data_IF_250323383632
#
_entry.id   IF_250323383632
#
_cell.length_a   1.000
_cell.length_b   1.000
_cell.length_c   1.000
_cell.angle_alpha   90.00
_cell.angle_beta   90.00
_cell.angle_gamma   90.00
#
_symmetry.space_group_name_H-M   'P 1'
#
loop_
_entity.id
_entity.type
_entity.pdbx_description
1 polymer ?
#
# COMPACT_ATOMS: atom_id res chain seq x y z
N UNK A 1 4.16 -1.02 -24.26
CA UNK A 1 4.17 -0.12 -23.90
C UNK A 1 4.59 0.30 -22.47
N UNK A 2 4.76 1.77 -22.34
CA UNK A 2 5.59 2.17 -21.20
C UNK A 2 4.84 2.57 -20.10
N UNK A 3 4.93 1.47 -19.06
CA UNK A 3 4.20 1.24 -18.02
C UNK A 3 5.23 1.48 -16.76
N UNK A 4 4.80 2.07 -15.25
CA UNK A 4 5.59 2.13 -14.41
C UNK A 4 4.87 1.75 -13.18
N UNK A 5 5.44 1.60 -11.93
CA UNK A 5 4.78 0.75 -11.16
C UNK A 5 5.59 1.75 -9.89
N UNK A 6 4.54 2.45 -8.96
CA UNK A 6 4.85 3.17 -8.14
C UNK A 6 4.88 1.90 -6.74
N UNK A 7 5.61 1.91 -5.96
CA UNK A 7 5.92 1.65 -4.81
C UNK A 7 5.34 2.69 -3.42
N UNK A 8 4.54 2.67 -2.51
CA UNK A 8 4.02 3.22 -1.34
C UNK A 8 4.06 3.00 0.12
N UNK A 9 4.92 2.71 0.64
CA UNK A 9 5.11 3.05 1.61
C UNK A 9 5.07 3.57 2.87
N UNK A 10 3.82 3.50 3.53
CA UNK A 10 3.05 4.38 4.53
C UNK A 10 4.17 4.91 5.89
N UNK A 11 4.07 6.35 5.75
CA UNK A 11 4.84 6.59 6.66
C UNK A 11 3.88 7.65 8.32
N UNK A 12 2.61 7.27 7.93
CA UNK A 12 1.54 7.62 8.87
C UNK A 12 0.28 6.67 8.54
N UNK A 13 -0.26 6.39 9.39
CA UNK A 13 -1.58 5.93 9.51
C UNK A 13 -2.11 6.36 8.49
N UNK A 14 -2.81 5.22 7.08
CA UNK A 14 -3.83 5.86 5.77
C UNK A 14 -5.12 5.15 6.60
N UNK A 15 -5.91 5.96 6.02
CA UNK A 15 -7.37 6.27 5.90
C UNK A 15 -7.79 6.33 4.52
N UNK A 16 -7.82 5.09 3.69
CA UNK A 16 -8.74 5.13 2.12
C UNK A 16 -9.80 5.05 2.50
N UNK A 17 -10.64 5.95 2.90
CA UNK A 17 -12.25 5.82 3.48
C UNK A 17 -13.06 5.10 2.16
N UNK A 18 -14.35 4.27 2.38
CA UNK A 18 -15.08 3.84 1.51
C UNK A 18 -16.51 4.50 1.86
N UNK A 19 -16.28 5.72 2.45
CA UNK A 19 -17.59 6.15 3.05
C UNK A 19 -18.06 6.08 4.23
N UNK A 20 -19.10 6.11 5.00
CA UNK A 20 -19.82 5.96 5.76
C UNK A 20 -20.61 4.52 5.81
N UNK A 21 -20.39 4.01 7.09
CA UNK A 21 -21.30 2.71 6.77
C UNK A 21 -22.19 2.33 8.13
N UNK A 22 -23.25 1.38 7.86
CA UNK A 22 -24.29 1.10 8.52
C UNK A 22 -23.17 -0.19 9.86
N UNK A 23 -22.33 -0.55 10.04
CA UNK A 23 -21.64 -0.98 10.67
C UNK A 23 -20.94 -0.59 11.73
N UNK A 24 -20.49 -1.35 12.79
CA UNK A 24 -19.87 -1.46 13.97
C UNK A 24 -18.49 -0.43 14.22
N UNK A 25 -17.87 0.10 12.84
CA UNK A 25 -17.20 1.17 12.55
C UNK A 25 -17.70 1.93 11.65
N UNK A 26 -18.03 3.44 11.82
CA UNK A 26 -18.67 4.37 11.24
C UNK A 26 -17.84 4.87 9.66
N UNK A 27 -16.13 5.04 10.03
CA UNK A 27 -15.43 5.24 9.14
C UNK A 27 -14.71 4.24 8.31
N UNK A 28 -15.13 3.06 7.77
CA UNK A 28 -14.30 1.59 7.44
C UNK A 28 -13.01 1.88 6.77
N UNK A 29 -11.78 1.12 6.29
CA UNK A 29 -10.90 1.51 5.29
C UNK A 29 -11.40 1.06 3.99
N UNK A 30 -11.65 0.80 3.30
CA UNK A 30 -11.67 0.85 1.53
C UNK A 30 -11.07 -0.74 1.33
N UNK A 31 -12.35 -1.74 1.02
CA UNK A 31 -11.72 -3.15 1.03
C UNK A 31 -11.84 -3.89 -0.39
N UNK A 32 -11.52 -4.68 -0.91
CA UNK A 32 -12.01 -5.26 -1.98
C UNK A 32 -12.91 -6.47 -1.70
N UNK A 33 -13.90 -6.16 -2.69
CA UNK A 33 -15.11 -6.61 -2.53
C UNK A 33 -15.14 -8.50 -1.95
N UNK A 34 -14.13 -8.82 -3.10
CA UNK A 34 -13.96 -10.64 -2.71
C UNK A 34 -13.59 -10.99 -1.89
N UNK A 35 -12.17 -10.21 -1.78
CA UNK A 35 -11.23 -10.79 -0.68
C UNK A 35 -11.03 -9.99 0.71
N UNK A 36 -11.44 -8.98 0.84
CA UNK A 36 -11.92 -7.90 1.92
C UNK A 36 -10.49 -7.44 2.20
N UNK A 37 -9.59 -7.70 1.37
CA UNK A 37 -8.29 -6.99 1.96
C UNK A 37 -8.22 -5.55 1.49
N UNK A 38 -7.32 -4.84 2.35
CA UNK A 38 -7.06 -3.14 2.29
C UNK A 38 -6.93 -2.71 0.59
N UNK A 39 -7.62 -1.51 -0.02
CA UNK A 39 -6.88 -1.63 -1.23
C UNK A 39 -7.38 0.12 -0.50
N UNK A 40 -6.34 0.91 -1.77
CA UNK A 40 -6.45 2.35 -2.10
C UNK A 40 -6.92 2.65 -3.49
N UNK A 41 -8.31 2.70 -3.78
CA UNK A 41 -8.81 2.92 -4.75
C UNK A 41 -8.52 3.55 -6.08
N UNK A 42 -8.43 3.16 -7.44
CA UNK A 42 -7.59 3.97 -8.43
C UNK A 42 -7.85 5.47 -8.71
N UNK A 43 -9.30 5.63 -8.45
CA UNK A 43 -9.92 7.07 -8.44
C UNK A 43 -8.88 7.75 -7.71
N UNK A 44 -8.97 7.36 -6.25
CA UNK A 44 -8.57 8.14 -5.17
C UNK A 44 -6.75 8.34 -5.21
N UNK A 45 -6.33 7.07 -5.87
CA UNK A 45 -4.90 7.29 -6.05
C UNK A 45 -4.68 8.30 -7.02
N UNK A 46 -5.30 8.15 -8.14
CA UNK A 46 -5.53 9.19 -9.22
C UNK A 46 -5.52 10.43 -9.11
N UNK A 47 -6.46 10.55 -7.74
CA UNK A 47 -6.98 12.27 -7.08
C UNK A 47 -5.55 12.74 -7.05
N UNK A 48 -4.63 12.09 -5.70
CA UNK A 48 -3.52 11.92 -5.11
C UNK A 48 -2.98 12.23 -6.19
N UNK A 49 -2.59 11.90 -6.87
CA UNK A 49 -1.28 11.90 -7.95
C UNK A 49 -1.44 13.33 -8.80
N UNK A 50 -2.94 13.74 -9.16
CA UNK A 50 -3.31 14.87 -10.03
C UNK A 50 -2.69 16.05 -8.61
N UNK A 51 -3.38 15.72 -7.87
CA UNK A 51 -3.24 17.11 -6.35
C UNK A 51 -1.60 17.65 -6.54
N UNK A 52 -0.89 16.53 -6.52
CA UNK A 52 0.39 16.69 -6.23
C UNK A 52 0.95 17.17 -8.00
N UNK A 53 0.63 16.80 -8.81
CA UNK A 53 0.92 17.69 -10.08
C UNK A 53 0.56 18.92 -10.00
N UNK A 54 -0.74 19.18 -9.66
CA UNK A 54 -1.00 20.80 -9.46
C UNK A 54 -0.66 21.58 -7.99
N UNK A 55 0.12 20.72 -7.38
CA UNK A 55 1.19 21.82 -6.42
C UNK A 55 2.96 21.57 -6.97
N UNK A 56 3.04 20.75 -7.76
CA UNK A 56 4.39 20.97 -8.46
C UNK A 56 4.67 21.70 -9.72
N UNK A 57 3.45 21.51 -10.72
CA UNK A 57 3.58 22.22 -11.83
C UNK A 57 2.49 23.50 -12.04
N UNK A 58 2.00 24.04 -11.00
CA UNK A 58 0.76 24.73 -11.09
C UNK A 58 -0.53 23.80 -11.99
N UNK A 59 -1.72 24.42 -10.54
CA UNK A 59 -3.03 23.86 -11.06
C UNK A 59 -3.61 23.92 -12.74
N UNK A 60 -3.16 25.19 -13.10
CA UNK A 60 -4.07 25.57 -14.64
C UNK A 60 -2.82 24.64 -15.71
N UNK A 61 -1.81 23.89 -15.49
CA UNK A 61 -1.16 23.31 -15.97
C UNK A 61 -1.20 22.47 -17.38
N UNK A 62 -1.34 22.54 -18.57
CA UNK A 62 -1.64 21.71 -19.68
C UNK A 62 -1.00 20.10 -19.49
N UNK A 63 -0.07 20.41 -18.69
CA UNK A 63 0.39 18.77 -18.70
C UNK A 63 -0.37 17.92 -17.16
N UNK A 64 -1.19 18.50 -16.23
CA UNK A 64 -2.11 17.93 -15.34
C UNK A 64 -3.53 17.62 -16.64
N UNK A 65 -3.29 18.40 -17.37
CA UNK A 65 -5.00 17.81 -17.87
C UNK A 65 -4.95 17.02 -18.90
N UNK A 66 -3.32 16.81 -19.50
CA UNK A 66 -3.04 15.98 -20.38
C UNK A 66 -2.63 14.72 -19.66
N UNK A 67 -2.37 14.23 -18.66
CA UNK A 67 -2.37 13.44 -18.12
C UNK A 67 -3.75 12.64 -17.06
N UNK A 68 -4.18 13.80 -16.54
CA UNK A 68 -5.42 13.21 -15.94
C UNK A 68 -6.46 13.42 -16.59
N UNK A 69 -6.52 14.16 -17.75
CA UNK A 69 -7.59 14.42 -18.15
C UNK A 69 -8.58 15.44 -17.76
N UNK A 70 -9.34 16.22 -18.34
CA UNK A 70 -10.63 16.97 -17.92
C UNK A 70 -12.26 16.45 -18.03
N UNK A 71 -13.27 16.96 -18.28
CA UNK A 71 -14.25 16.03 -18.32
C UNK A 71 -15.11 16.19 -19.60
N UNK A 72 -14.58 16.62 -20.53
CA UNK A 72 -14.73 16.55 -21.71
C UNK A 72 -13.82 15.72 -22.35
N UNK A 73 -12.37 15.23 -21.97
CA UNK A 73 -10.88 14.92 -22.70
C UNK A 73 -10.73 13.74 -21.50
N UNK A 74 -10.33 12.65 -22.12
CA UNK A 74 -9.55 11.45 -21.28
C UNK A 74 -8.19 11.87 -20.85
N UNK A 75 -7.69 11.54 -19.89
CA UNK A 75 -5.93 11.97 -19.96
C UNK A 75 -5.58 11.00 -20.26
N UNK A 76 -4.06 10.83 -20.29
CA UNK A 76 -3.06 10.00 -21.25
C UNK A 76 -2.95 8.59 -20.33
N UNK A 77 -3.54 8.76 -18.72
CA UNK A 77 -3.04 7.52 -18.23
C UNK A 77 -3.67 6.93 -17.88
N UNK A 78 -3.97 5.52 -17.48
CA UNK A 78 -4.70 4.38 -16.12
C UNK A 78 -4.15 4.61 -14.88
N UNK A 79 -4.32 4.70 -14.02
CA UNK A 79 -4.27 4.39 -12.73
C UNK A 79 -5.09 3.62 -12.55
N UNK A 80 -4.27 2.10 -11.79
CA UNK A 80 -4.49 0.93 -11.28
C UNK A 80 -4.97 1.21 -9.88
N UNK A 81 -6.14 0.47 -8.87
CA UNK A 81 -5.90 0.06 -7.54
C UNK A 81 -4.65 0.50 -6.88
N UNK A 82 -4.13 0.89 -5.84
CA UNK A 82 -3.13 0.34 -5.10
C UNK A 82 -3.51 -0.65 -4.71
N UNK A 83 -2.78 -1.58 -4.55
CA UNK A 83 -2.80 -3.09 -3.89
C UNK A 83 -2.09 -3.38 -2.59
N UNK A 84 -2.24 -3.67 -1.40
CA UNK A 84 -1.47 -4.28 -0.49
C UNK A 84 -0.82 -5.03 -0.95
N UNK A 85 0.32 -5.53 -0.57
CA UNK A 85 1.56 -6.32 -0.61
C UNK A 85 1.85 -6.80 0.89
N UNK A 86 2.37 -6.20 1.84
CA UNK A 86 2.73 -6.32 2.95
C UNK A 86 1.87 -5.30 3.75
N UNK A 87 1.48 -6.31 4.87
CA UNK A 87 0.71 -5.47 6.14
C UNK A 87 1.27 -5.96 7.65
N UNK A 88 1.82 -4.43 7.92
CA UNK A 88 2.80 -4.82 9.47
C UNK A 88 1.70 -5.04 10.38
N UNK A 89 1.77 -6.60 11.37
CA UNK A 89 1.24 -6.81 12.28
C UNK A 89 1.94 -6.89 13.25
N UNK A 90 1.72 -6.87 14.50
CA UNK A 90 2.64 -7.13 15.95
C UNK A 90 3.23 -8.24 15.96
N UNK A 91 4.36 -8.26 16.70
CA UNK A 91 4.52 -9.48 16.88
C UNK A 91 4.52 -9.52 18.39
N UNK A 92 5.02 -10.58 18.79
CA UNK A 92 6.13 -11.17 20.52
C UNK A 92 7.31 -11.60 19.69
N UNK A 93 7.85 -11.55 19.04
CA UNK A 93 8.81 -12.37 18.40
C UNK A 93 10.12 -10.97 18.50
N UNK A 94 9.56 -9.38 18.24
CA UNK A 94 10.35 -8.33 17.99
C UNK A 94 8.99 -7.42 17.90
N UNK A 95 9.77 -6.39 17.24
CA UNK A 95 8.36 -4.84 17.25
C UNK A 95 7.17 -5.32 16.32
N UNK A 96 7.70 -5.88 14.74
CA UNK A 96 6.31 -6.30 14.42
C UNK A 96 6.91 -6.68 13.08
N UNK A 97 6.16 -7.63 11.90
CA UNK A 97 6.44 -8.20 11.19
C UNK A 97 5.76 -7.64 10.22
N UNK A 98 6.55 -7.92 8.82
CA UNK A 98 5.74 -7.98 7.22
C UNK A 98 5.15 -9.19 7.12
N UNK A 99 3.62 -9.15 7.21
CA UNK A 99 2.92 -10.24 6.85
C UNK A 99 2.41 -9.85 5.43
N UNK A 100 2.79 -11.46 4.73
CA UNK A 100 1.78 -11.11 2.93
C UNK A 100 1.37 -12.99 3.33
N UNK A 101 1.01 -13.31 1.46
CA UNK A 101 0.35 -14.83 1.85
C UNK A 101 0.70 -15.02 0.17
N UNK A 102 0.34 -16.13 0.24
CA UNK A 102 0.81 -16.23 -1.33
C UNK A 102 -0.21 -16.19 -2.53
N UNK A 103 -1.55 -15.54 -2.17
CA UNK A 103 -2.17 -14.96 -3.19
C UNK A 103 -1.66 -13.53 -3.74
N UNK A 104 -1.39 -12.99 -2.41
CA UNK A 104 -0.77 -11.40 -2.71
C UNK A 104 0.69 -11.30 -3.41
N UNK A 105 1.38 -12.29 -3.37
CA UNK A 105 2.86 -12.69 -3.96
C UNK A 105 2.48 -12.86 -5.59
N UNK A 106 1.73 -14.48 -5.67
CA UNK A 106 1.31 -14.19 -7.13
C UNK A 106 0.32 -13.29 -7.87
N UNK A 107 -0.16 -12.11 -7.17
CA UNK A 107 -0.91 -11.40 -7.79
C UNK A 107 -0.18 -10.18 -8.27
N UNK A 108 1.32 -10.29 -7.22
CA UNK A 108 2.10 -9.15 -7.77
C UNK A 108 3.18 -9.40 -8.61
N UNK A 109 2.94 -10.89 -9.23
CA UNK A 109 4.28 -11.31 -10.08
C UNK A 109 3.43 -10.95 -11.67
N UNK A 110 1.98 -11.25 -11.00
CA UNK A 110 1.63 -10.93 -12.35
C UNK A 110 1.03 -9.34 -12.83
N UNK A 111 1.43 -8.80 -12.19
CA UNK A 111 0.96 -7.09 -11.70
C UNK A 111 2.68 -6.83 -12.48
N UNK A 112 3.45 -7.15 -12.03
CA UNK A 112 4.80 -6.77 -12.71
C UNK A 112 5.06 -7.33 -14.08
N UNK A 113 4.55 -8.63 -14.39
CA UNK A 113 4.25 -8.73 -16.23
C UNK A 113 3.31 -8.25 -16.80
N UNK A 114 2.36 -7.71 -16.05
CA UNK A 114 1.59 -6.47 -16.93
C UNK A 114 2.19 -5.29 -16.83
N UNK A 115 3.14 -4.87 -16.24
CA UNK A 115 3.78 -3.61 -16.02
C UNK A 115 5.28 -3.74 -17.02
N UNK A 116 5.14 -4.84 -17.61
CA UNK A 116 6.22 -5.04 -18.77
C UNK A 116 7.77 -5.34 -17.60
N UNK A 117 7.54 -5.76 -16.32
CA UNK A 117 8.82 -6.25 -15.70
C UNK A 117 9.29 -7.84 -15.78
N UNK A 118 9.94 -8.55 -16.07
CA UNK A 118 10.16 -10.12 -15.37
C UNK A 118 10.85 -10.14 -14.13
N UNK A 119 9.82 -10.18 -13.22
CA UNK A 119 10.08 -10.33 -11.99
C UNK A 119 9.62 -12.06 -11.80
N UNK A 120 10.71 -12.75 -11.19
CA UNK A 120 10.33 -13.89 -10.81
C UNK A 120 10.78 -13.96 -9.28
N UNK A 121 9.21 -14.36 -8.33
CA UNK A 121 9.24 -14.48 -7.41
C UNK A 121 9.96 -15.64 -6.74
N UNK A 122 11.02 -16.02 -5.25
CA UNK A 122 11.55 -17.29 -4.92
C UNK A 122 10.00 -17.92 -4.93
N UNK A 123 9.91 -19.20 -5.34
CA UNK A 123 8.99 -20.52 -4.87
C UNK A 123 9.10 -20.53 -3.00
N UNK A 124 7.74 -19.94 -2.62
CA UNK A 124 7.63 -19.83 -1.01
C UNK A 124 6.22 -20.59 -0.73
N UNK A 125 6.36 -21.95 -0.66
CA UNK A 125 5.47 -22.51 -0.11
C UNK A 125 4.79 -22.40 0.57
N UNK A 126 3.17 -22.84 0.25
CA UNK A 126 2.28 -22.12 0.93
C UNK A 126 2.19 -23.03 2.10
N UNK A 127 2.74 -22.02 3.63
CA UNK A 127 2.65 -22.79 4.74
C UNK A 127 1.24 -23.18 4.86
N UNK A 128 1.32 -24.92 5.54
CA UNK A 128 -0.26 -25.25 6.39
C UNK A 128 -0.32 -24.08 7.47
N UNK A 129 -1.51 -24.39 8.20
CA UNK A 129 -2.26 -23.39 8.87
C UNK A 129 -1.67 -23.96 10.22
N UNK A 130 -1.69 -22.68 11.18
CA UNK A 130 -0.67 -22.51 12.27
C UNK A 130 0.86 -22.87 12.03
N UNK A 131 0.89 -22.73 10.63
CA UNK A 131 2.63 -22.05 10.54
C UNK A 131 3.00 -21.27 9.29
N UNK A 132 4.06 -20.53 9.41
CA UNK A 132 4.97 -19.64 8.84
C UNK A 132 6.10 -19.58 8.23
N UNK A 133 5.84 -19.32 7.46
CA UNK A 133 6.94 -19.40 6.25
C UNK A 133 8.00 -17.89 6.47
N UNK A 134 9.03 -17.94 7.49
CA UNK A 134 9.95 -17.00 7.88
C UNK A 134 11.69 -17.20 7.76
N UNK A 135 12.56 -16.00 8.33
CA UNK A 135 13.67 -16.45 8.93
C UNK A 135 13.49 -17.43 10.39
N UNK A 136 14.82 -17.98 10.71
CA UNK A 136 14.71 -18.37 12.18
C UNK A 136 13.75 -19.84 12.12
N UNK A 137 13.84 -19.96 13.85
CA UNK A 137 13.15 -21.37 14.02
C UNK A 137 12.60 -21.06 15.48
N UNK A 138 11.59 -22.29 15.59
CA UNK A 138 10.17 -22.59 16.73
C UNK A 138 9.26 -21.58 16.44
N UNK A 139 8.74 -21.42 17.63
CA UNK A 139 7.24 -20.47 17.66
C UNK A 139 7.04 -18.48 16.75
N UNK A 140 6.16 -17.68 16.26
CA UNK A 140 6.49 -16.91 15.66
C UNK A 140 5.03 -16.47 16.52
N UNK A 141 4.67 -15.36 17.19
CA UNK A 141 3.13 -15.07 17.64
C UNK A 141 3.40 -13.70 16.64
N UNK A 142 2.01 -13.32 16.37
CA UNK A 142 1.48 -12.79 15.41
C UNK A 142 -0.22 -11.77 16.13
N UNK A 143 0.16 -10.93 16.50
CA UNK A 143 -1.14 -10.34 17.48
C UNK A 143 -1.47 -11.59 18.53
N UNK A 144 -2.89 -12.33 18.63
CA UNK A 144 -3.52 -13.54 19.63
C UNK A 144 -2.84 -14.44 18.59
N UNK A 145 -2.59 -14.50 17.16
CA UNK A 145 -2.49 -16.34 16.81
C UNK A 145 -0.79 -16.52 17.20
N UNK A 146 -0.73 -18.22 17.25
CA UNK A 146 0.71 -18.71 17.36
C UNK A 146 1.05 -19.57 16.13
N UNK A 147 2.06 -19.40 15.39
CA UNK A 147 2.43 -20.09 14.53
C UNK A 147 3.82 -20.78 14.70
N UNK A 148 4.00 -22.07 14.01
CA UNK A 148 5.68 -22.79 14.24
C UNK A 148 6.26 -21.98 12.85
N UNK A 149 7.44 -21.93 13.30
CA UNK A 149 8.06 -21.08 11.83
C UNK A 149 8.82 -22.45 10.96
N UNK A 150 8.33 -22.34 9.49
CA UNK A 150 9.13 -23.41 8.43
C UNK A 150 10.22 -22.06 8.14
N UNK A 151 11.00 -22.34 8.48
CA UNK A 151 12.38 -21.74 8.04
C UNK A 151 12.31 -21.55 7.00
N UNK A 152 12.53 -20.54 6.29
CA UNK A 152 12.65 -20.58 4.63
C UNK A 152 13.69 -19.58 3.96
N UNK A 153 14.38 -19.38 3.50
CA UNK A 153 15.53 -18.12 3.09
C UNK A 153 14.32 -17.25 2.63
N UNK A 154 14.25 -15.89 3.40
CA UNK A 154 13.13 -14.69 3.12
C UNK A 154 14.11 -14.08 1.99
N UNK A 155 16.07 -14.35 1.37
CA UNK A 155 16.44 -13.05 1.36
C UNK A 155 16.00 -12.38 -0.49
N UNK A 156 15.73 -13.31 -0.91
CA UNK A 156 15.07 -13.81 -2.44
C UNK A 156 13.88 -12.94 -2.76
N UNK A 157 12.56 -13.08 -1.32
CA UNK A 157 11.89 -12.55 -1.93
C UNK A 157 11.78 -10.87 -1.26
N UNK A 158 12.62 -10.93 -0.05
CA UNK A 158 12.70 -9.84 0.54
C UNK A 158 13.73 -8.57 -1.10
N UNK A 159 14.52 -9.14 -1.38
CA UNK A 159 15.12 -8.45 -2.94
C UNK A 159 13.94 -8.19 -3.53
N UNK A 160 13.15 -9.33 -4.36
CA UNK A 160 11.80 -9.01 -5.03
C UNK A 160 10.84 -7.86 -4.84
N UNK A 161 10.80 -7.44 -3.32
CA UNK A 161 9.82 -6.40 -3.14
C UNK A 161 10.63 -5.40 -2.63
N UNK A 162 11.84 -5.70 -2.53
CA UNK A 162 12.64 -4.28 -2.06
C UNK A 162 12.69 -2.77 -2.80
N UNK A 163 12.75 -3.14 -4.63
CA UNK A 163 12.29 -2.33 -5.18
C UNK A 163 10.92 -0.83 -5.19
N UNK A 164 10.39 -1.76 -4.53
CA UNK A 164 9.08 -1.14 -3.71
C UNK A 164 9.31 0.00 -2.57
N UNK A 165 10.04 -0.03 -1.86
CA UNK A 165 10.65 0.49 -1.13
C UNK A 165 11.82 1.92 -1.47
N UNK A 166 11.28 3.50 -0.86
CA UNK A 166 12.71 4.44 -1.35
C UNK A 166 13.89 4.03 -0.37
N UNK A 167 13.25 3.30 1.18
CA UNK A 167 14.67 3.85 1.97
C UNK A 167 15.00 2.62 2.48
N UNK A 168 16.56 3.04 1.88
CA UNK A 168 17.34 1.69 2.20
C UNK A 168 17.52 0.97 3.45
N UNK A 169 17.38 1.79 4.61
CA UNK A 169 17.44 0.88 5.95
C UNK A 169 15.95 0.08 6.03
N UNK A 170 14.98 0.77 5.30
CA UNK A 170 13.77 -0.16 5.80
C UNK A 170 14.10 -1.54 4.78
N UNK A 171 14.53 -1.54 3.08
CA UNK A 171 14.99 -2.62 2.65
C UNK A 171 15.74 -3.51 3.27
N UNK A 172 17.03 -2.86 3.91
CA UNK A 172 18.05 -3.84 4.86
C UNK A 172 17.12 -4.52 5.68
N UNK A 173 16.32 -4.30 6.44
CA UNK A 173 15.55 -5.03 7.91
C UNK A 173 14.55 -5.96 7.06
N UNK A 174 14.36 -5.80 5.63
CA UNK A 174 13.36 -6.09 5.42
C UNK A 174 13.02 -7.78 5.01
N UNK A 175 14.01 -8.71 4.85
CA UNK A 175 14.20 -9.95 5.04
C UNK A 175 14.26 -10.91 6.55
N UNK A 176 14.52 -10.24 7.84
CA UNK A 176 14.09 -10.79 8.97
C UNK A 176 13.15 -10.47 9.28
N UNK A 177 12.19 -9.58 8.91
CA UNK A 177 10.84 -9.34 9.32
C UNK A 177 9.46 -9.67 8.34
N UNK A 178 9.98 -10.20 7.36
CA UNK A 178 9.09 -10.79 6.57
C UNK A 178 8.16 -12.23 6.95
N UNK A 179 7.26 -12.33 6.72
CA UNK A 179 6.32 -13.13 7.06
C UNK A 179 5.33 -13.78 5.71
N UNK A 180 5.23 -15.13 5.51
CA UNK A 180 4.26 -15.52 4.44
C UNK A 180 3.10 -16.67 5.35
N UNK A 181 2.14 -16.16 5.46
CA UNK A 181 1.32 -17.08 6.28
C UNK A 181 0.16 -17.50 5.06
N UNK A 182 -0.65 -18.80 5.39
CA UNK A 182 -1.82 -18.97 4.24
C UNK A 182 -2.47 -17.35 3.97
N UNK A 183 -3.80 -17.66 3.09
CA UNK A 183 -4.37 -16.64 2.34
C UNK A 183 -5.39 -16.79 3.77
N UNK A 184 -5.90 -17.48 4.22
CA UNK A 184 -7.10 -17.13 5.26
C UNK A 184 -6.48 -16.67 6.49
N UNK A 185 -5.14 -16.80 7.14
CA UNK A 185 -4.51 -16.30 8.01
C UNK A 185 -4.12 -15.11 7.78
N UNK A 186 -3.77 -14.76 6.47
CA UNK A 186 -3.22 -13.51 5.90
C UNK A 186 -5.13 -12.51 5.90
N UNK A 187 -6.11 -13.27 6.04
CA UNK A 187 -7.51 -13.00 5.67
C UNK A 187 -7.91 -12.26 7.30
N UNK A 188 -7.74 -13.24 8.02
CA UNK A 188 -7.69 -12.84 9.17
C UNK A 188 -7.17 -11.47 9.88
N UNK A 189 -5.63 -11.18 9.81
CA UNK A 189 -5.02 -10.16 9.79
C UNK A 189 -5.40 -8.80 8.98
N UNK A 190 -5.69 -9.19 8.21
CA UNK A 190 -6.30 -7.63 7.04
C UNK A 190 -7.73 -7.13 7.51
N UNK A 191 -8.45 -8.33 8.04
CA UNK A 191 -10.21 -7.82 8.49
C UNK A 191 -9.70 -7.19 9.98
N UNK A 192 -9.25 -7.63 10.66
CA UNK A 192 -9.71 -7.75 12.28
C UNK A 192 -8.73 -6.63 12.83
N UNK A 193 -7.17 -6.84 12.59
CA UNK A 193 -5.92 -6.44 12.90
C UNK A 193 -5.78 -5.22 12.73
N UNK A 194 -6.43 -4.39 12.53
CA UNK A 194 -6.62 -2.57 11.66
C UNK A 194 -7.23 -2.20 12.94
N UNK A 195 -6.24 -1.11 13.08
CA UNK A 195 -6.26 0.15 13.97
C UNK A 195 -7.59 0.39 13.56
N UNK A 196 -8.10 1.00 15.01
CA UNK A 196 -9.48 0.89 15.05
C UNK A 196 -9.53 2.29 16.03
N UNK A 197 -9.50 3.38 15.96
CA UNK A 197 -9.59 4.72 17.12
C UNK A 197 -10.54 5.57 17.06
N UNK A 198 -11.68 5.26 18.27
CA UNK A 198 -12.51 6.30 18.75
C UNK A 198 -12.50 7.89 18.37
N UNK A 199 -13.15 8.68 17.88
CA UNK A 199 -12.75 10.25 17.60
C UNK A 199 -13.91 10.98 18.32
N UNK A 200 -13.97 12.00 18.67
CA UNK A 200 -14.96 12.87 19.25
C UNK A 200 -15.10 14.17 18.85
N UNK A 201 -16.39 14.77 18.85
CA UNK A 201 -16.44 16.34 19.11
C UNK A 201 -16.64 16.62 20.73
N UNK A 202 -15.83 17.39 21.10
CA UNK A 202 -16.01 17.91 22.58
C UNK A 202 -16.65 19.40 22.47
N UNK A 203 -17.83 19.70 23.02
CA UNK A 203 -18.21 21.11 23.61
C UNK A 203 -17.80 22.00 24.19
N UNK A 204 -17.12 22.98 23.60
CA UNK A 204 -16.31 24.01 24.17
C UNK A 204 -16.48 24.52 25.29
N UNK A 205 -17.41 24.66 26.02
CA UNK A 205 -17.64 25.24 27.47
C UNK A 205 -17.37 24.28 28.50
N UNK A 206 -18.29 22.66 27.90
CA UNK A 206 -18.21 21.80 29.32
C UNK A 206 -17.39 20.91 29.24
N UNK A 207 -16.63 20.68 27.55
CA UNK A 207 -15.68 19.85 27.46
C UNK A 207 -16.57 18.54 27.59
N UNK A 208 -17.65 18.34 27.16
CA UNK A 208 -18.17 16.77 26.99
C UNK A 208 -18.44 16.87 25.72
N UNK A 209 -18.57 15.12 25.64
CA UNK A 209 -18.46 14.38 24.59
C UNK A 209 -20.01 14.85 23.69
N UNK A 210 -20.09 14.93 22.36
CA UNK A 210 -21.34 15.45 21.87
C UNK A 210 -21.23 14.58 20.50
N UNK A 211 -20.22 13.91 19.80
CA UNK A 211 -20.67 13.13 18.58
C UNK A 211 -19.28 12.08 18.73
N UNK A 212 -19.75 10.70 18.94
CA UNK A 212 -18.28 9.78 18.99
C UNK A 212 -18.43 8.81 17.66
N UNK A 213 -17.67 9.09 17.01
CA UNK A 213 -17.30 7.88 15.74
C UNK A 213 -16.10 6.65 16.04
N UNK A 214 -16.18 5.72 15.35
CA UNK A 214 -14.90 4.99 14.94
C UNK A 214 -14.72 4.95 13.73
N UNK A 215 -13.45 4.89 13.38
CA UNK A 215 -12.60 4.86 12.30
C UNK A 215 -11.18 4.14 12.30
N UNK A 216 -11.34 3.46 11.36
CA UNK A 216 -10.28 2.32 10.90
C UNK A 216 -9.38 2.75 9.89
N UNK A 217 -8.14 2.43 10.15
CA UNK A 217 -7.13 2.98 9.60
C UNK A 217 -6.01 1.84 9.53
N UNK A 218 -5.31 1.96 8.36
CA UNK A 218 -4.26 1.12 8.00
C UNK A 218 -2.92 1.61 9.19
N UNK A 219 -1.92 0.76 9.48
CA UNK A 219 -0.98 0.96 10.29
C UNK A 219 0.66 1.43 9.28
N UNK A 220 1.12 2.47 9.65
CA UNK A 220 2.51 2.85 9.30
C UNK A 220 3.29 1.56 8.82
N UNK A 221 4.47 2.02 8.03
CA UNK A 221 5.04 0.59 6.97
C UNK A 221 3.83 -0.20 6.57
N UNK A 222 2.79 -0.08 6.14
CA UNK A 222 1.99 -0.94 5.02
C UNK A 222 2.76 -0.30 3.51
N UNK A 223 2.62 -1.81 2.69
CA UNK A 223 3.46 -1.26 1.72
C UNK A 223 2.44 -1.59 0.39
N UNK A 224 1.93 -0.84 0.23
CA UNK A 224 1.21 -0.64 -1.23
C UNK A 224 1.56 -0.42 -2.89
N UNK A 225 1.29 -0.84 -3.66
CA UNK A 225 1.98 -0.86 -5.21
C UNK A 225 0.45 -0.35 -5.91
N UNK A 226 0.95 0.32 -6.88
CA UNK A 226 0.04 0.71 -8.28
C UNK A 226 0.30 1.41 -9.43
N UNK A 227 0.16 0.47 -10.56
CA UNK A 227 0.21 0.50 -11.78
C UNK A 227 -0.26 1.99 -12.63
N UNK A 228 0.97 2.49 -13.05
CA UNK A 228 0.16 3.53 -13.95
C UNK A 228 0.60 3.14 -15.94
N UNK A 229 -0.63 2.79 -16.43
CA UNK A 229 -0.73 2.19 -17.75
C UNK A 229 -0.41 3.40 -18.69
N UNK A 230 0.53 3.83 -19.40
CA UNK A 230 0.41 4.98 -20.76
C UNK A 230 -0.45 4.36 -21.54
N UNK A 231 -1.72 5.37 -21.91
CA UNK A 231 -2.44 4.81 -22.91
C UNK A 231 -1.82 4.77 -24.60
N UNK A 232 -2.39 4.04 -25.62
CA UNK A 232 -2.04 4.10 -26.67
C UNK A 232 -1.10 5.23 -27.20
N UNK A 233 0.45 5.37 -27.75
CA UNK A 233 0.26 6.61 -27.93
C UNK A 233 0.71 7.84 -27.43
N UNK A 234 0.30 7.73 -25.91
CA UNK A 234 0.71 8.43 -25.14
C UNK A 234 1.56 8.28 -23.65
N UNK A 235 3.06 7.57 -24.26
CA UNK A 235 3.90 7.33 -23.58
C UNK A 235 4.68 7.95 -22.79
N UNK A 236 4.95 9.41 -23.82
CA UNK A 236 5.87 10.35 -22.61
C UNK A 236 5.08 10.60 -21.09
N UNK A 237 3.78 10.29 -21.10
CA UNK A 237 3.21 11.12 -20.01
C UNK A 237 3.77 10.29 -18.70
N UNK A 238 4.07 9.33 -18.83
CA UNK A 238 4.71 8.64 -17.38
C UNK A 238 5.99 9.19 -16.77
N UNK A 239 6.78 10.21 -17.86
CA UNK A 239 7.90 10.52 -17.47
C UNK A 239 7.97 12.00 -16.57
N UNK A 240 6.48 12.57 -16.86
CA UNK A 240 6.53 13.20 -15.97
C UNK A 240 6.11 12.68 -14.77
N UNK A 241 5.08 11.81 -14.31
CA UNK A 241 5.23 11.45 -13.23
C UNK A 241 5.45 10.87 -12.53
N UNK A 242 6.94 10.28 -13.22
CA UNK A 242 8.11 9.74 -12.06
C UNK A 242 8.88 11.23 -11.74
N UNK A 243 9.01 12.72 -12.42
CA UNK A 243 9.29 14.32 -12.04
C UNK A 243 8.52 14.18 -10.79
N UNK A 244 7.64 14.19 -10.55
CA UNK A 244 7.02 14.81 -9.48
C UNK A 244 7.64 13.97 -7.74
N UNK A 245 8.31 12.93 -8.14
CA UNK A 245 8.90 12.50 -6.75
C UNK A 245 10.26 12.54 -6.69
N UNK A 246 10.94 13.59 -7.57
CA UNK A 246 12.83 13.62 -7.53
C UNK A 246 12.82 14.39 -6.69
N UNK A 247 12.50 15.65 -6.25
CA UNK A 247 12.73 16.31 -5.10
C UNK A 247 12.17 15.89 -3.85
N UNK A 248 10.81 15.31 -3.74
CA UNK A 248 10.33 14.92 -2.35
C UNK A 248 9.28 13.61 -3.05
N UNK A 249 9.58 12.79 -2.57
CA UNK A 249 9.29 11.19 -2.81
C UNK A 249 8.21 10.83 -1.87
N UNK A 250 6.95 12.03 -1.57
CA UNK A 250 6.21 11.70 -0.46
C UNK A 250 4.66 12.09 -1.48
N UNK A 251 3.54 11.35 -0.87
CA UNK A 251 2.36 11.98 -1.86
C UNK A 251 1.48 11.56 -0.42
N UNK A 252 0.46 12.35 -0.28
CA UNK A 252 -0.60 12.34 0.57
C UNK A 252 -1.73 10.99 -0.35
N UNK A 253 -2.12 10.22 0.50
CA UNK A 253 -3.38 9.42 -0.18
C UNK A 253 -3.94 9.13 0.68
N UNK A 254 -6.04 9.51 1.11
CA UNK A 254 -6.92 9.01 1.79
C UNK A 254 -7.19 9.81 2.38
N UNK A 255 -8.05 10.33 3.24
CA UNK A 255 -8.75 11.39 4.16
C UNK A 255 -7.87 11.99 5.49
N UNK A 256 -8.08 13.02 6.10
CA UNK A 256 -7.32 13.29 7.45
C UNK A 256 -6.04 13.57 7.39
N UNK A 257 -5.40 14.93 5.96
CA UNK A 257 -4.42 14.99 5.93
C UNK A 257 -4.33 15.88 7.17
N UNK A 258 -5.09 16.81 7.92
CA UNK A 258 -4.66 17.70 8.86
C UNK A 258 -4.17 17.52 10.00
N UNK A 259 -4.61 16.41 10.43
CA UNK A 259 -4.31 15.19 11.74
C UNK A 259 -3.17 14.79 11.23
N UNK A 260 -2.31 14.65 10.60
CA UNK A 260 -1.03 13.65 9.98
C UNK A 260 -1.12 12.08 9.32
N UNK A 261 -2.66 12.06 8.65
CA UNK A 261 -2.81 10.69 8.30
C UNK A 261 -2.28 10.54 6.58
N UNK A 262 -2.03 9.71 6.01
CA UNK A 262 -2.11 9.55 4.61
C UNK A 262 -0.78 9.58 4.05
N UNK A 263 0.25 9.97 4.57
CA UNK A 263 1.55 10.28 3.90
C UNK A 263 2.26 8.86 3.65
N UNK A 264 2.56 8.97 2.30
CA UNK A 264 3.41 7.46 1.72
C UNK A 264 4.65 8.08 1.07
N UNK A 265 5.94 7.23 1.19
CA UNK A 265 6.84 7.70 0.52
C UNK A 265 6.68 6.63 -0.32
N UNK A 266 7.60 7.42 -1.91
CA UNK A 266 7.03 6.52 -3.01
C UNK A 266 8.26 6.28 -3.36
N UNK A 267 8.14 4.95 -4.22
CA UNK A 267 9.36 4.35 -5.07
C UNK A 267 9.03 4.51 -6.22
N UNK A 268 9.94 4.82 -7.13
CA UNK A 268 9.42 4.48 -8.63
C UNK A 268 9.78 3.41 -9.78
N UNK A 269 9.09 2.46 -10.05
CA UNK A 269 10.26 1.50 -10.78
C UNK A 269 9.60 1.78 -12.26
N UNK A 270 10.54 1.22 -13.06
CA UNK A 270 10.39 1.78 -14.97
C UNK A 270 11.03 1.04 -15.49
N UNK A 271 10.21 -0.10 -16.27
CA UNK A 271 10.72 -0.69 -17.27
C UNK A 271 12.01 -0.53 -18.13
N UNK A 272 13.45 -1.41 -17.88
CA UNK A 272 14.45 -1.29 -18.37
C UNK A 272 15.52 0.06 -18.02
N UNK A 273 14.74 0.41 -16.80
CA UNK A 273 15.52 1.50 -15.96
C UNK A 273 16.26 0.70 -15.00
N UNK A 274 17.22 0.99 -14.05
CA UNK A 274 17.49 0.49 -12.96
C UNK A 274 16.80 1.48 -11.84
N UNK A 275 15.87 0.92 -10.91
CA UNK A 275 15.03 1.09 -10.23
C UNK A 275 16.12 2.33 -8.81
N UNK A 276 15.53 2.93 -8.48
CA UNK A 276 16.21 4.16 -7.72
C UNK A 276 15.20 4.40 -6.68
#
# INVERSE_FOLDING_TARGET
>A
MKNIVLGLLAETSLHPGSGQTAGVIDLPVAREAVTSYPVIVGSSMKGALRDRAEQVWGRESEKVYEIFGQPDAAGAVGVTDARLLLLPVRSLNGHYKWVTCPYLLERYQRDMELAGFTVKLPDVPEPPSGSAAAEGDGSLFLEELSFEIVSTGMTGLAQAVAPLICHQKVRDRLAGSLVVVNNDEFSYFARYCLQVNARNVLDDETKTSENLWYEETLPPDSLFYTLIIARPGKEGAVDGLVSLFKERPYLQVGGNETVGQGWCAVSCLVPGGEGR
#
